data_IF_277374211624
#
_entry.id   IF_277374211624
#
_cell.length_a   1.000
_cell.length_b   1.000
_cell.length_c   1.000
_cell.angle_alpha   90.00
_cell.angle_beta   90.00
_cell.angle_gamma   90.00
#
_symmetry.space_group_name_H-M   'P 1'
#
loop_
_entity.id
_entity.type
_entity.pdbx_description
1 polymer ?
#
# COMPACT_ATOMS: atom_id res chain seq x y z
N UNK A 1 30.37 25.97 56.91
CA UNK A 1 30.64 27.29 56.83
C UNK A 1 29.19 27.81 55.86
N UNK A 2 28.11 27.94 56.31
CA UNK A 2 27.02 28.72 55.07
C UNK A 2 27.04 30.37 55.55
N UNK A 3 26.74 30.17 54.10
CA UNK A 3 27.48 31.99 53.92
C UNK A 3 25.56 32.97 54.04
N UNK A 4 25.23 33.84 55.15
CA UNK A 4 24.33 34.81 55.28
C UNK A 4 23.77 35.54 54.13
N UNK A 5 22.69 35.60 54.05
CA UNK A 5 21.99 36.56 52.97
C UNK A 5 21.02 37.46 53.65
N UNK A 6 21.71 38.92 53.52
CA UNK A 6 20.97 39.43 54.58
C UNK A 6 18.90 40.16 53.48
N UNK A 7 18.21 40.29 54.02
CA UNK A 7 17.49 40.53 53.47
C UNK A 7 17.47 42.65 53.54
N UNK A 8 17.18 42.40 52.21
CA UNK A 8 17.26 44.11 51.50
C UNK A 8 17.80 44.01 50.42
N UNK A 9 18.85 43.53 49.60
CA UNK A 9 19.16 44.11 48.07
C UNK A 9 18.08 43.89 46.92
N UNK A 10 17.75 45.11 46.91
CA UNK A 10 16.67 44.83 45.34
C UNK A 10 17.87 44.95 44.05
N UNK A 11 17.48 43.87 43.25
CA UNK A 11 18.53 44.13 41.88
C UNK A 11 18.22 45.08 41.12
N UNK A 12 19.17 46.19 40.52
CA UNK A 12 19.10 47.15 39.80
C UNK A 12 19.05 46.05 38.22
N UNK A 13 17.98 46.76 37.72
CA UNK A 13 17.15 46.48 36.77
C UNK A 13 18.55 47.17 35.38
N UNK A 14 19.89 46.10 34.92
CA UNK A 14 20.35 46.65 33.71
C UNK A 14 19.94 46.82 32.30
N UNK A 15 19.56 47.92 31.51
CA UNK A 15 19.35 48.12 30.43
C UNK A 15 19.63 47.03 29.34
N UNK A 16 19.18 46.76 28.76
CA UNK A 16 19.35 45.84 27.51
C UNK A 16 19.96 46.26 26.42
N UNK A 17 21.34 46.10 26.18
CA UNK A 17 21.73 45.94 24.89
C UNK A 17 21.62 44.75 23.41
N UNK A 18 20.61 45.18 22.57
CA UNK A 18 20.46 44.17 21.49
C UNK A 18 21.94 43.95 20.97
N UNK A 19 22.08 42.69 20.46
CA UNK A 19 22.67 41.87 19.53
C UNK A 19 23.18 40.75 19.72
N UNK A 20 22.49 39.53 19.74
CA UNK A 20 22.24 38.31 19.87
C UNK A 20 21.68 37.57 18.56
N UNK A 21 21.76 37.68 17.87
CA UNK A 21 21.11 36.36 16.58
C UNK A 21 20.54 35.43 17.14
N UNK A 22 19.38 35.89 17.62
CA UNK A 22 18.50 34.58 18.21
C UNK A 22 17.60 34.65 16.90
N UNK A 23 18.37 33.22 16.25
CA UNK A 23 17.35 32.52 15.25
C UNK A 23 16.03 32.01 16.20
N UNK A 24 15.03 32.93 15.53
CA UNK A 24 14.09 32.17 15.79
C UNK A 24 13.88 30.76 15.61
N UNK A 25 12.87 29.69 16.78
CA UNK A 25 12.80 28.36 15.93
C UNK A 25 11.91 28.75 14.93
N UNK A 26 12.77 28.28 13.39
CA UNK A 26 11.67 28.25 12.08
C UNK A 26 10.88 27.60 13.00
N UNK A 27 9.21 28.47 12.45
CA UNK A 27 7.91 27.92 12.62
C UNK A 27 8.53 27.07 11.07
N UNK A 28 7.87 25.73 11.96
CA UNK A 28 7.95 24.34 11.06
C UNK A 28 6.67 24.35 10.61
N UNK A 29 6.27 24.57 9.20
CA UNK A 29 5.31 25.09 8.55
C UNK A 29 4.46 23.93 9.08
N UNK A 30 2.99 23.62 10.06
CA UNK A 30 2.81 22.66 10.00
C UNK A 30 2.19 21.77 8.53
N UNK A 31 2.81 20.81 8.27
CA UNK A 31 2.51 19.85 7.14
C UNK A 31 1.55 19.84 7.02
N UNK A 32 0.61 19.65 5.69
CA UNK A 32 -1.13 19.48 5.69
C UNK A 32 -0.81 18.04 6.34
N UNK A 33 -1.83 18.20 6.90
CA UNK A 33 -2.14 16.60 7.57
C UNK A 33 -2.41 15.74 6.42
N UNK A 34 -1.29 15.24 5.90
CA UNK A 34 -1.87 14.08 4.67
C UNK A 34 -1.88 12.63 5.84
N UNK A 35 -3.47 12.77 5.17
CA UNK A 35 -3.97 11.44 5.64
C UNK A 35 -3.54 9.82 5.48
N UNK A 36 -2.76 9.25 6.05
CA UNK A 36 -2.23 8.12 5.69
C UNK A 36 -2.67 6.98 5.73
N UNK A 37 -3.90 6.89 6.11
CA UNK A 37 -5.17 5.82 6.50
C UNK A 37 -5.82 5.29 5.10
N UNK A 38 -4.93 4.53 4.39
CA UNK A 38 -5.37 4.33 3.09
C UNK A 38 -3.91 3.79 2.09
N UNK A 39 -3.90 3.37 0.81
CA UNK A 39 -3.02 2.52 -0.23
C UNK A 39 -2.57 3.66 -0.88
N UNK A 40 -1.48 3.20 -1.44
CA UNK A 40 -0.46 4.18 -2.32
C UNK A 40 0.42 3.43 -3.27
N UNK A 41 0.57 3.59 -4.60
CA UNK A 41 1.15 2.83 -5.50
C UNK A 41 2.59 2.95 -5.47
N UNK A 42 3.07 2.00 -4.91
CA UNK A 42 4.39 1.66 -5.25
C UNK A 42 5.15 2.10 -6.49
N UNK A 43 6.20 2.95 -5.67
CA UNK A 43 7.22 3.76 -6.74
C UNK A 43 8.36 3.54 -6.91
N UNK A 44 9.14 2.97 -5.93
CA UNK A 44 10.19 2.23 -6.55
C UNK A 44 10.40 1.10 -5.74
N UNK A 45 11.05 0.23 -5.21
CA UNK A 45 11.50 -1.14 -4.89
C UNK A 45 11.71 -1.07 -2.96
N UNK A 46 11.91 0.44 -2.49
CA UNK A 46 11.55 0.73 -1.07
C UNK A 46 10.13 0.62 -0.35
N UNK A 47 9.14 1.13 -1.30
CA UNK A 47 7.95 0.70 -0.88
C UNK A 47 7.67 -0.51 -0.80
N UNK A 48 7.74 -1.48 -1.60
CA UNK A 48 7.61 -3.08 -1.65
C UNK A 48 7.54 -3.43 -0.16
N UNK A 49 7.05 -3.00 1.10
CA UNK A 49 6.84 -3.94 2.29
C UNK A 49 5.65 -4.05 2.78
N UNK A 50 5.65 -4.65 3.50
CA UNK A 50 4.49 -5.04 4.50
C UNK A 50 3.23 -5.61 3.33
N UNK A 51 1.52 -5.01 4.12
CA UNK A 51 0.74 -5.52 3.01
C UNK A 51 0.16 -4.98 1.63
N UNK A 52 0.17 -5.76 0.65
CA UNK A 52 0.22 -5.11 -0.71
C UNK A 52 -0.83 -5.93 -1.29
N UNK A 53 -1.72 -4.86 -2.46
CA UNK A 53 -2.50 -5.76 -3.15
C UNK A 53 -1.70 -5.41 -4.99
N UNK A 54 -2.28 -6.54 -6.10
CA UNK A 54 -1.75 -6.89 -7.25
C UNK A 54 -2.57 -6.50 -8.36
N UNK A 55 -2.21 -5.33 -8.92
CA UNK A 55 -3.39 -5.26 -9.70
C UNK A 55 -3.08 -5.14 -11.04
N UNK A 56 -3.91 -6.02 -12.28
CA UNK A 56 -3.50 -6.10 -13.48
C UNK A 56 -4.88 -4.96 -14.57
N UNK A 57 -4.17 -4.47 -15.30
CA UNK A 57 -5.02 -3.56 -16.24
C UNK A 57 -5.82 -4.42 -17.55
N UNK A 58 -7.10 -4.95 -17.45
CA UNK A 58 -7.61 -5.20 -18.40
C UNK A 58 -7.50 -5.10 -19.63
N UNK A 59 -7.75 -3.67 -20.07
CA UNK A 59 -8.29 -2.79 -21.01
C UNK A 59 -7.20 -1.91 -21.89
N UNK A 60 -6.29 -3.38 -21.89
CA UNK A 60 -4.65 -2.31 -22.62
C UNK A 60 -4.64 -2.29 -23.87
N UNK A 61 -5.37 -2.75 -24.79
CA UNK A 61 -5.18 -3.03 -25.97
C UNK A 61 -7.04 -2.77 -27.02
N UNK A 62 -7.64 -1.97 -26.47
CA UNK A 62 -8.48 -1.56 -27.67
C UNK A 62 -7.99 -0.42 -28.34
N UNK A 63 -8.02 -0.38 -29.70
CA UNK A 63 -7.73 1.31 -30.41
C UNK A 63 -9.46 2.06 -30.34
N UNK A 64 -9.66 2.13 -29.14
CA UNK A 64 -11.09 2.89 -28.91
C UNK A 64 -10.99 4.23 -29.36
N UNK A 65 -11.53 4.47 -30.55
CA UNK A 65 -11.44 5.74 -31.71
C UNK A 65 -11.65 6.70 -30.27
N UNK A 66 -10.70 7.40 -30.17
CA UNK A 66 -10.54 8.74 -29.36
C UNK A 66 -11.65 9.72 -29.86
N UNK A 67 -12.50 9.65 -30.53
CA UNK A 67 -13.83 10.30 -30.89
C UNK A 67 -14.84 10.44 -30.08
N UNK A 68 -14.85 9.54 -29.34
CA UNK A 68 -15.45 9.65 -27.98
C UNK A 68 -15.80 9.97 -26.71
N UNK A 69 -15.18 11.38 -26.77
CA UNK A 69 -15.00 12.21 -25.08
C UNK A 69 -16.18 11.98 -24.72
N UNK A 70 -17.40 11.10 -24.51
CA UNK A 70 -18.63 11.73 -23.65
C UNK A 70 -19.15 10.17 -22.73
N UNK A 71 -18.00 8.83 -22.66
CA UNK A 71 -18.56 8.18 -21.92
C UNK A 71 -17.37 7.78 -20.87
N UNK A 72 -17.51 8.62 -19.80
CA UNK A 72 -16.42 8.53 -18.60
C UNK A 72 -17.48 7.29 -17.19
N UNK A 73 -17.68 6.67 -18.31
CA UNK A 73 -18.50 5.19 -17.62
C UNK A 73 -18.20 3.92 -18.03
N UNK A 74 -17.77 3.90 -18.94
CA UNK A 74 -16.84 2.38 -19.03
C UNK A 74 -16.29 2.18 -17.43
N UNK A 75 -16.74 0.71 -16.80
CA UNK A 75 -16.35 0.56 -15.88
C UNK A 75 -14.67 0.10 -15.98
N UNK A 76 -13.73 1.20 -15.24
CA UNK A 76 -12.77 0.47 -15.57
C UNK A 76 -12.28 -0.87 -14.15
N UNK A 77 -12.38 -2.28 -15.16
CA UNK A 77 -12.24 -3.33 -15.01
C UNK A 77 -11.07 -3.52 -14.68
N UNK A 78 -10.50 -3.98 -13.51
CA UNK A 78 -9.10 -4.18 -12.96
C UNK A 78 -9.16 -5.41 -12.24
N UNK A 79 -8.18 -6.31 -13.39
CA UNK A 79 -7.96 -7.82 -12.19
C UNK A 79 -7.40 -7.38 -11.24
N UNK A 80 -7.41 -8.22 -9.97
CA UNK A 80 -6.80 -8.33 -8.52
C UNK A 80 -6.20 -9.70 -8.26
N UNK A 81 -4.91 -9.69 -8.09
CA UNK A 81 -4.64 -11.41 -7.41
C UNK A 81 -5.00 -11.23 -6.29
N UNK A 82 -5.94 -12.70 -6.10
CA UNK A 82 -6.74 -13.00 -4.56
C UNK A 82 -6.37 -13.88 -4.61
N UNK A 83 -6.53 -14.65 -3.01
CA UNK A 83 -6.31 -15.87 -2.83
C UNK A 83 -7.66 -16.57 -1.93
N UNK A 84 -8.37 -17.53 -2.56
CA UNK A 84 -9.46 -18.34 -2.05
C UNK A 84 -9.00 -19.41 -1.07
N UNK A 85 -9.50 -20.24 -1.25
CA UNK A 85 -9.27 -21.21 0.50
C UNK A 85 -8.09 -21.97 -0.09
N UNK A 86 -7.84 -22.70 -1.67
CA UNK A 86 -6.70 -23.27 -1.36
C UNK A 86 -6.00 -22.78 -2.89
N UNK A 87 -6.63 -21.45 -3.45
CA UNK A 87 -6.17 -21.63 -5.02
C UNK A 87 -5.94 -19.86 -4.89
N UNK A 88 -4.59 -19.57 -6.16
CA UNK A 88 -4.36 -18.04 -6.52
C UNK A 88 -5.83 -17.92 -7.69
N UNK A 89 -6.52 -17.03 -7.64
CA UNK A 89 -7.19 -16.79 -8.81
C UNK A 89 -6.98 -15.47 -8.70
N UNK A 90 -8.31 -14.94 -9.83
CA UNK A 90 -8.24 -13.40 -9.54
C UNK A 90 -9.75 -12.63 -9.18
N UNK A 91 -9.45 -11.36 -8.90
CA UNK A 91 -11.23 -11.14 -8.28
C UNK A 91 -11.26 -9.36 -9.43
N UNK A 92 -11.98 -8.92 -9.71
CA UNK A 92 -12.51 -8.22 -10.20
C UNK A 92 -13.00 -6.88 -9.01
N UNK A 93 -13.80 -7.25 -7.94
CA UNK A 93 -14.53 -6.66 -7.12
C UNK A 93 -13.50 -5.46 -6.11
N UNK A 94 -13.10 -4.59 -6.66
CA UNK A 94 -12.26 -3.30 -5.72
C UNK A 94 -12.99 -2.30 -6.10
N UNK A 95 -12.70 -1.39 -4.65
CA UNK A 95 -13.67 0.09 -4.44
C UNK A 95 -12.17 1.01 -5.13
N UNK A 96 -12.63 1.88 -5.84
CA UNK A 96 -12.02 2.48 -6.39
C UNK A 96 -12.84 4.20 -5.60
N UNK A 97 -11.34 4.58 -4.77
CA UNK A 97 -11.11 5.66 -3.91
C UNK A 97 -11.01 7.26 -4.57
N UNK A 98 -11.72 8.04 -4.64
CA UNK A 98 -11.74 9.28 -5.10
C UNK A 98 -10.09 10.07 -4.42
N UNK A 99 -10.17 9.76 -2.95
CA UNK A 99 -9.82 10.84 -2.46
C UNK A 99 -8.25 9.96 -1.95
N UNK A 100 -7.31 9.16 -3.17
CA UNK A 100 -6.41 8.34 -2.53
C UNK A 100 -5.17 9.35 -2.32
N UNK A 101 -3.99 8.78 -1.83
CA UNK A 101 -2.86 9.17 -1.64
C UNK A 101 -1.87 8.67 -2.53
N UNK A 102 -1.12 8.77 -3.25
CA UNK A 102 -0.41 8.76 -4.24
C UNK A 102 0.90 9.42 -3.98
N UNK A 103 1.96 9.03 -4.25
CA UNK A 103 3.23 9.70 -4.09
C UNK A 103 3.95 9.80 -5.31
N UNK A 104 3.84 9.03 -6.35
CA UNK A 104 4.51 9.25 -7.90
C UNK A 104 3.30 10.28 -8.34
N UNK A 105 4.15 10.59 -9.55
CA UNK A 105 3.38 11.88 -10.28
C UNK A 105 2.12 12.03 -10.59
N UNK A 106 1.69 13.56 -10.98
CA UNK A 106 0.48 13.91 -11.54
C UNK A 106 -0.49 14.30 -10.88
N UNK A 107 -1.56 15.18 -10.38
CA UNK A 107 -2.63 15.26 -10.10
C UNK A 107 -3.43 14.36 -10.22
N UNK A 108 -3.96 13.52 -10.95
CA UNK A 108 -4.79 12.75 -11.90
C UNK A 108 -4.81 11.85 -11.68
N UNK A 109 -4.64 10.37 -10.99
CA UNK A 109 -4.17 9.31 -11.29
C UNK A 109 -5.53 8.40 -12.12
N UNK A 110 -5.27 7.01 -12.83
CA UNK A 110 -6.12 6.30 -13.43
C UNK A 110 -6.67 5.61 -12.56
N UNK A 111 -7.71 4.93 -12.34
CA UNK A 111 -8.34 4.47 -11.31
C UNK A 111 -7.69 3.27 -10.57
N UNK A 112 -7.03 2.19 -11.58
CA UNK A 112 -6.30 1.03 -10.78
C UNK A 112 -4.94 1.61 -9.91
N UNK A 113 -4.54 2.93 -10.10
CA UNK A 113 -3.92 3.65 -8.65
C UNK A 113 -4.68 4.54 -7.50
N UNK A 114 -6.03 4.12 -7.64
CA UNK A 114 -7.08 4.75 -6.76
C UNK A 114 -7.78 3.35 -5.90
N UNK A 115 -7.29 2.31 -6.84
CA UNK A 115 -7.90 0.93 -5.85
C UNK A 115 -7.75 0.39 -4.11
N UNK A 116 -8.84 0.62 -3.41
CA UNK A 116 -8.12 -0.44 -2.19
C UNK A 116 -9.33 -2.05 -2.22
N UNK A 117 -8.41 -2.63 -1.38
CA UNK A 117 -9.11 -3.94 -1.04
C UNK A 117 -10.43 -3.62 -0.27
N UNK A 118 -11.20 -4.43 -0.85
CA UNK A 118 -12.71 -4.92 -0.03
C UNK A 118 -12.74 -6.23 0.68
N UNK A 119 -11.77 -6.88 0.15
CA UNK A 119 -11.54 -8.40 0.64
C UNK A 119 -10.41 -8.49 1.29
N UNK A 120 -10.52 -9.55 2.30
CA UNK A 120 -8.93 -10.18 3.38
C UNK A 120 -8.15 -11.17 2.16
N UNK A 121 -8.99 -11.80 1.36
CA UNK A 121 -8.17 -12.70 0.24
C UNK A 121 -7.85 -11.72 -1.00
N UNK A 122 -7.88 -10.79 -1.17
CA UNK A 122 -7.20 -9.78 -2.24
C UNK A 122 -5.96 -9.06 -1.40
N UNK A 123 -5.47 -9.24 -0.38
CA UNK A 123 -4.60 -8.58 0.75
C UNK A 123 -3.23 -9.57 0.74
N UNK A 124 -2.09 -9.83 0.34
CA UNK A 124 -0.77 -9.92 0.36
C UNK A 124 -0.10 -9.32 1.43
N UNK A 125 1.22 -10.03 1.59
CA UNK A 125 2.16 -9.35 2.57
C UNK A 125 3.32 -9.48 1.90
N UNK A 126 4.19 -8.79 1.58
CA UNK A 126 5.83 -8.93 1.23
C UNK A 126 6.60 -8.79 2.03
N UNK A 127 6.95 -10.42 2.18
CA UNK A 127 7.86 -10.60 2.72
C UNK A 127 9.37 -10.35 1.87
N UNK A 128 10.42 -9.68 2.48
CA UNK A 128 11.38 -9.19 1.56
C UNK A 128 12.45 -10.56 2.32
N UNK A 129 13.26 -11.29 1.08
CA UNK A 129 14.10 -11.77 1.26
C UNK A 129 15.57 -11.26 0.93
N UNK A 130 16.12 -11.51 2.38
CA UNK A 130 17.69 -10.93 2.10
C UNK A 130 19.10 -12.05 0.86
N UNK A 131 19.05 -11.28 0.01
CA UNK A 131 20.49 -12.36 -0.17
C UNK A 131 21.30 -12.10 0.91
N UNK A 132 22.04 -13.28 1.18
CA UNK A 132 22.78 -13.10 2.19
C UNK A 132 24.01 -12.07 2.59
N UNK A 133 24.56 -11.50 3.18
CA UNK A 133 25.77 -10.20 3.96
C UNK A 133 25.15 -8.98 4.10
N UNK A 134 24.14 -9.05 3.94
CA UNK A 134 23.73 -7.46 4.34
C UNK A 134 22.35 -7.34 5.26
N UNK A 135 22.53 -6.43 6.78
CA UNK A 135 22.17 -6.74 7.77
C UNK A 135 20.54 -7.15 8.22
N UNK A 136 20.05 -8.01 8.77
CA UNK A 136 18.65 -8.18 8.77
C UNK A 136 17.90 -6.87 8.85
N UNK A 137 18.47 -5.98 9.08
CA UNK A 137 17.33 -5.04 9.09
C UNK A 137 17.61 -3.72 7.80
N UNK A 138 18.20 -3.82 6.75
CA UNK A 138 18.09 -3.35 5.31
C UNK A 138 17.05 -3.97 4.28
N UNK A 139 16.21 -3.69 4.95
CA UNK A 139 14.59 -4.40 4.15
C UNK A 139 14.86 -3.72 2.50
N UNK A 140 15.16 -2.25 2.54
CA UNK A 140 15.52 -1.50 1.18
C UNK A 140 16.70 -1.78 0.41
N UNK A 141 16.77 -3.07 0.32
CA UNK A 141 18.07 -3.24 -0.80
C UNK A 141 18.11 -4.23 -1.57
N UNK A 142 16.98 -4.87 -1.04
CA UNK A 142 16.44 -6.55 -2.03
C UNK A 142 15.10 -6.28 -3.11
N UNK A 143 15.39 -6.28 -3.97
CA UNK A 143 14.11 -6.61 -5.34
C UNK A 143 13.47 -8.26 -5.32
N UNK A 144 13.67 -9.00 -4.23
CA UNK A 144 13.26 -10.18 -3.93
C UNK A 144 12.52 -10.64 -2.79
N UNK A 145 10.97 -11.00 -3.12
CA UNK A 145 10.20 -10.94 -2.10
C UNK A 145 9.52 -12.29 -2.33
N UNK A 146 8.75 -12.94 -1.06
CA UNK A 146 8.22 -14.08 -1.13
C UNK A 146 6.64 -13.10 -0.88
N UNK A 147 5.58 -13.80 -1.66
CA UNK A 147 3.82 -13.40 -1.25
C UNK A 147 3.43 -13.78 -0.37
N UNK A 148 3.40 -13.73 1.00
CA UNK A 148 2.09 -14.67 1.90
C UNK A 148 0.82 -14.00 2.03
N UNK A 149 0.38 -15.14 1.80
CA UNK A 149 -1.19 -14.83 2.10
C UNK A 149 -1.90 -14.60 3.35
N UNK A 150 -3.27 -14.51 3.29
CA UNK A 150 -3.96 -14.15 4.39
C UNK A 150 -4.08 -15.35 5.45
N UNK A 151 -4.08 -16.45 4.55
CA UNK A 151 -3.82 -17.47 5.91
C UNK A 151 -2.52 -17.91 5.96
N UNK A 152 -1.19 -17.39 5.92
CA UNK A 152 0.17 -17.73 6.52
C UNK A 152 0.76 -18.39 5.70
N UNK A 153 0.42 -18.53 3.88
CA UNK A 153 0.82 -19.35 3.22
C UNK A 153 1.57 -18.33 2.40
N UNK A 154 2.82 -19.36 1.46
CA UNK A 154 3.47 -18.10 0.53
C UNK A 154 2.59 -18.76 -0.94
N UNK A 155 2.97 -18.13 -1.78
CA UNK A 155 2.59 -18.50 -3.11
C UNK A 155 3.70 -19.12 -3.78
N UNK A 156 3.61 -19.88 -4.40
CA UNK A 156 4.10 -20.76 -5.41
C UNK A 156 4.30 -20.18 -6.89
N UNK A 157 5.93 -21.03 -7.89
CA UNK A 157 5.28 -20.54 -9.07
C UNK A 157 4.30 -21.43 -9.84
N UNK A 158 4.18 -22.61 -9.01
CA UNK A 158 2.89 -23.57 -9.41
C UNK A 158 1.76 -22.94 -8.88
N UNK A 159 1.69 -21.72 -8.53
CA UNK A 159 0.43 -20.98 -8.00
C UNK A 159 -0.33 -21.75 -6.92
N UNK A 160 0.66 -22.69 -6.34
CA UNK A 160 0.15 -23.80 -5.14
C UNK A 160 0.69 -22.86 -3.40
N UNK A 161 -0.13 -22.98 -2.85
CA UNK A 161 -0.31 -22.53 -1.27
C UNK A 161 0.58 -23.37 -0.61
N UNK A 162 2.18 -23.36 -0.44
CA UNK A 162 3.03 -23.24 0.82
C UNK A 162 3.09 -22.97 1.89
N UNK A 163 3.48 -23.50 3.17
CA UNK A 163 4.01 -23.20 4.51
C UNK A 163 5.32 -22.65 4.45
N UNK A 164 6.30 -23.34 3.49
CA UNK A 164 7.69 -22.47 3.74
C UNK A 164 8.15 -21.98 2.72
N UNK A 165 9.11 -20.85 2.68
CA UNK A 165 9.82 -20.07 1.00
C UNK A 165 11.28 -20.91 1.07
N UNK A 166 10.73 -21.80 -0.68
CA UNK A 166 12.00 -22.35 -0.71
C UNK A 166 12.42 -21.51 -2.03
N UNK A 167 12.77 -22.03 -3.18
CA UNK A 167 13.11 -21.05 -4.52
C UNK A 167 12.21 -20.72 -5.52
N UNK A 168 11.24 -21.75 -5.59
CA UNK A 168 9.63 -21.27 -6.00
C UNK A 168 9.21 -20.31 -5.62
N UNK A 169 8.77 -19.82 -4.07
CA UNK A 169 8.23 -18.88 -3.40
C UNK A 169 8.51 -17.42 -3.64
N UNK A 170 9.98 -17.30 -4.39
CA UNK A 170 11.06 -16.36 -4.56
C UNK A 170 10.94 -15.73 -5.72
N UNK A 171 10.41 -14.37 -5.47
CA UNK A 171 10.39 -13.29 -6.64
C UNK A 171 10.59 -12.13 -6.67
N UNK A 172 11.09 -11.99 -7.81
CA UNK A 172 11.86 -10.68 -8.83
C UNK A 172 10.59 -9.71 -8.82
N UNK A 173 10.63 -8.73 -8.27
CA UNK A 173 10.05 -7.55 -8.73
C UNK A 173 10.74 -6.35 -9.32
N UNK A 174 10.49 -6.53 -10.84
CA UNK A 174 11.30 -5.40 -11.71
C UNK A 174 10.14 -4.59 -12.00
N UNK A 175 10.99 -2.97 -11.97
CA UNK A 175 10.09 -1.55 -12.44
C UNK A 175 10.34 -1.63 -13.98
N UNK A 176 9.06 -1.55 -14.86
CA UNK A 176 9.00 -1.25 -15.85
C UNK A 176 9.44 0.21 -16.29
N UNK A 177 10.31 0.75 -16.85
CA UNK A 177 10.09 2.07 -17.40
C UNK A 177 9.61 2.22 -18.59
N UNK A 178 8.58 2.81 -18.51
CA UNK A 178 7.27 3.07 -19.53
C UNK A 178 7.85 4.07 -20.53
N UNK A 179 8.82 4.61 -20.74
CA UNK A 179 9.59 5.83 -21.44
C UNK A 179 9.50 5.51 -22.64
N UNK A 180 9.49 4.29 -23.28
CA UNK A 180 8.82 4.58 -24.60
C UNK A 180 7.34 3.39 -24.71
N UNK A 181 6.32 3.60 -24.15
CA UNK A 181 5.59 2.65 -24.27
C UNK A 181 4.48 3.76 -24.99
N UNK A 182 3.57 2.95 -25.61
CA UNK A 182 2.11 4.06 -26.47
C UNK A 182 1.70 4.17 -24.96
N UNK A 183 1.86 4.45 -23.96
CA UNK A 183 0.83 4.56 -22.75
C UNK A 183 0.88 5.53 -22.02
N UNK A 184 2.01 6.72 -22.31
CA UNK A 184 1.52 7.72 -22.53
C UNK A 184 1.66 8.16 -21.16
N UNK A 185 2.25 7.91 -19.90
CA UNK A 185 1.91 8.05 -18.28
C UNK A 185 3.35 7.24 -17.74
N UNK A 186 4.32 8.49 -16.73
CA UNK A 186 4.78 8.02 -16.13
C UNK A 186 4.63 7.35 -14.89
N UNK A 187 4.01 6.46 -15.04
CA UNK A 187 3.03 5.72 -14.06
C UNK A 187 3.92 4.39 -13.69
N UNK A 188 4.24 4.19 -12.40
CA UNK A 188 4.96 3.19 -11.62
C UNK A 188 4.47 1.76 -11.96
N UNK A 189 4.80 0.90 -12.90
CA UNK A 189 4.72 -0.44 -12.99
C UNK A 189 5.40 -1.56 -12.95
N UNK A 190 5.09 -2.80 -12.61
CA UNK A 190 6.02 -3.84 -11.78
C UNK A 190 5.92 -5.42 -12.61
N UNK A 191 6.84 -5.88 -13.19
CA UNK A 191 6.92 -7.44 -13.62
C UNK A 191 7.48 -8.16 -12.14
N UNK A 192 6.62 -9.06 -12.21
CA UNK A 192 6.65 -10.41 -11.14
C UNK A 192 7.21 -11.71 -11.86
N UNK A 193 8.49 -11.67 -11.48
CA UNK A 193 9.62 -13.06 -11.84
C UNK A 193 9.89 -13.49 -11.41
N UNK A 194 9.77 -15.15 -11.96
CA UNK A 194 11.15 -16.19 -11.22
C UNK A 194 12.32 -16.49 -12.24
N UNK A 195 13.32 -16.19 -12.04
CA UNK A 195 14.41 -16.97 -13.08
C UNK A 195 13.71 -16.22 -14.46
N UNK A 196 13.84 -17.49 -15.25
CA UNK A 196 13.21 -16.65 -16.33
C UNK A 196 11.65 -16.66 -17.03
N UNK A 197 11.22 -16.82 -16.31
CA UNK A 197 9.67 -16.61 -16.49
C UNK A 197 9.06 -15.62 -15.73
N UNK A 198 7.98 -15.06 -15.89
CA UNK A 198 6.61 -13.99 -15.50
C UNK A 198 5.27 -14.75 -14.95
N UNK A 199 5.22 -13.86 -13.97
CA UNK A 199 3.55 -14.09 -13.94
C UNK A 199 2.94 -13.40 -14.28
N UNK A 200 1.60 -13.92 -14.91
CA UNK A 200 0.83 -13.64 -16.25
C UNK A 200 -0.54 -14.04 -15.63
N UNK A 201 -1.65 -12.92 -16.05
CA UNK A 201 -2.66 -13.13 -15.86
C UNK A 201 -3.24 -13.24 -17.30
N UNK A 202 -4.01 -14.25 -17.73
CA UNK A 202 -4.30 -14.63 -19.34
C UNK A 202 -5.80 -15.35 -19.07
N UNK A 203 -6.68 -14.47 -19.87
CA UNK A 203 -7.64 -14.71 -20.31
C UNK A 203 -8.24 -15.78 -21.38
N UNK A 204 -8.81 -16.53 -20.36
CA UNK A 204 -9.65 -17.88 -21.24
C UNK A 204 -10.77 -18.30 -20.93
N UNK A 205 -11.95 -18.37 -22.12
CA UNK A 205 -13.16 -18.64 -21.80
C UNK A 205 -13.57 -18.23 -20.33
N UNK A 206 -13.79 -16.65 -20.47
CA UNK A 206 -14.40 -15.95 -19.05
C UNK A 206 -13.84 -16.59 -18.06
N UNK A 207 -12.71 -17.25 -18.33
CA UNK A 207 -11.84 -16.80 -16.98
C UNK A 207 -10.67 -16.50 -17.12
N UNK A 208 -9.54 -15.73 -15.72
CA UNK A 208 -8.87 -15.38 -15.33
C UNK A 208 -7.90 -16.27 -15.01
N UNK A 209 -6.58 -17.09 -16.11
CA UNK A 209 -5.82 -17.65 -14.86
C UNK A 209 -4.21 -16.94 -14.73
N UNK A 210 -4.12 -17.14 -13.47
CA UNK A 210 -2.85 -16.81 -13.02
C UNK A 210 -1.89 -17.68 -13.39
N UNK A 211 -0.65 -17.61 -13.75
CA UNK A 211 0.65 -18.84 -14.20
C UNK A 211 2.15 -18.17 -14.20
N UNK A 212 3.07 -18.61 -14.33
CA UNK A 212 4.00 -18.25 -14.95
C UNK A 212 4.56 -19.02 -16.39
N UNK A 213 4.80 -17.74 -17.08
CA UNK A 213 5.37 -18.52 -18.17
C UNK A 213 6.64 -17.44 -18.48
N UNK A 214 7.63 -18.39 -19.24
CA UNK A 214 8.90 -18.36 -19.89
C UNK A 214 8.50 -16.90 -20.47
N UNK A 215 9.74 -16.13 -20.57
CA UNK A 215 9.75 -14.68 -20.76
C UNK A 215 9.50 -14.35 -22.17
N UNK A 216 10.47 -15.51 -22.82
CA UNK A 216 10.64 -15.66 -24.09
C UNK A 216 9.23 -15.91 -24.96
N UNK A 217 8.37 -16.87 -24.37
CA UNK A 217 7.14 -17.56 -24.83
C UNK A 217 5.88 -16.76 -24.70
N UNK A 218 5.76 -15.51 -23.74
CA UNK A 218 4.72 -14.68 -23.66
C UNK A 218 4.16 -14.47 -25.08
N UNK A 219 2.98 -14.40 -25.05
CA UNK A 219 2.06 -14.46 -26.38
C UNK A 219 2.26 -12.84 -26.72
N UNK A 220 2.49 -11.92 -27.68
CA UNK A 220 2.08 -10.87 -28.02
C UNK A 220 0.71 -10.44 -28.27
N UNK A 221 -0.28 -11.06 -27.16
CA UNK A 221 -2.13 -10.71 -27.06
C UNK A 221 -2.63 -9.86 -26.39
N UNK A 222 -3.64 -9.49 -26.69
CA UNK A 222 -4.19 -8.04 -25.72
C UNK A 222 -4.98 -8.99 -24.57
N UNK A 223 -5.18 -10.46 -24.43
CA UNK A 223 -5.36 -10.83 -23.46
C UNK A 223 -4.63 -11.57 -22.43
N UNK A 224 -3.55 -11.04 -22.23
CA UNK A 224 -2.51 -11.26 -21.58
C UNK A 224 -1.99 -10.33 -20.73
N UNK A 225 -2.43 -9.89 -19.12
CA UNK A 225 -1.51 -9.24 -18.53
C UNK A 225 0.04 -9.78 -17.59
N UNK A 226 0.50 -8.89 -17.99
CA UNK A 226 2.07 -9.73 -17.57
C UNK A 226 2.31 -7.95 -16.90
N UNK A 227 2.18 -7.00 -16.70
CA UNK A 227 2.41 -5.91 -15.85
C UNK A 227 1.62 -5.58 -15.18
N UNK A 228 1.98 -5.38 -13.85
CA UNK A 228 0.91 -4.92 -12.43
C UNK A 228 0.96 -3.68 -12.13
N UNK A 229 0.56 -2.86 -11.42
CA UNK A 229 0.31 -1.85 -10.53
C UNK A 229 0.49 -2.80 -8.73
N UNK A 230 1.39 -2.09 -7.93
CA UNK A 230 1.28 -2.63 -6.57
C UNK A 230 0.93 -1.67 -6.29
N UNK A 231 -0.13 -1.73 -4.96
CA UNK A 231 -0.47 -0.71 -3.99
C UNK A 231 -0.14 -1.90 -2.68
N UNK A 232 0.66 -0.22 -1.81
CA UNK A 232 0.41 -0.93 -0.65
C UNK A 232 -0.16 0.30 0.75
N UNK A 233 0.04 -0.26 1.59
CA UNK A 233 -0.41 1.02 3.37
C UNK A 233 0.39 2.23 2.70
N UNK A 234 -0.10 3.25 2.67
CA UNK A 234 0.58 4.47 2.43
C UNK A 234 1.64 5.13 3.20
N UNK A 235 1.62 4.72 4.75
CA UNK A 235 2.80 4.33 5.66
C UNK A 235 3.70 3.49 5.18
N UNK A 236 3.66 2.63 4.43
CA UNK A 236 4.73 1.48 4.06
C UNK A 236 5.65 2.42 3.27
N UNK A 237 5.10 3.43 2.47
CA UNK A 237 5.78 4.21 1.39
C UNK A 237 7.04 4.82 1.76
N UNK A 238 7.79 4.93 0.97
CA UNK A 238 9.31 5.30 1.77
C UNK A 238 9.06 7.26 2.21
N UNK A 239 7.94 7.86 1.08
CA UNK A 239 7.81 9.05 1.38
C UNK A 239 6.55 9.29 2.89
N UNK A 240 5.62 8.19 2.66
CA UNK A 240 4.68 7.85 3.59
C UNK A 240 5.22 7.57 5.14
N UNK A 241 6.37 6.71 5.38
CA UNK A 241 7.12 6.76 6.44
C UNK A 241 7.82 7.88 6.69
N UNK A 242 8.71 8.67 5.85
CA UNK A 242 9.14 9.80 5.74
C UNK A 242 8.33 11.16 6.64
N UNK A 243 7.24 10.99 6.23
CA UNK A 243 5.95 12.00 6.84
C UNK A 243 6.00 11.50 8.62
N UNK A 244 5.22 10.33 8.83
CA UNK A 244 5.30 9.68 10.24
C UNK A 244 6.36 9.90 11.23
N UNK A 245 7.92 9.99 10.45
CA UNK A 245 8.90 10.37 11.33
C UNK A 245 8.91 11.63 11.48
N UNK A 246 8.70 12.62 10.09
CA UNK A 246 9.00 13.94 10.66
C UNK A 246 7.30 14.82 11.46
N UNK A 247 6.48 13.94 11.72
CA UNK A 247 5.42 14.41 12.49
C UNK A 247 5.71 13.58 13.78
N UNK A 248 6.87 13.14 14.51
CA UNK A 248 7.02 12.35 15.86
C UNK A 248 6.37 12.81 16.69
N UNK A 249 4.95 14.08 17.01
CA UNK A 249 4.09 14.45 18.04
C UNK A 249 2.60 13.29 18.03
N UNK A 250 2.94 13.10 16.26
CA UNK A 250 2.12 11.62 16.86
C UNK A 250 1.89 10.67 17.33
N UNK A 251 0.75 10.49 18.51
CA UNK A 251 1.11 8.73 18.87
C UNK A 251 0.46 7.74 18.16
N UNK A 252 1.69 7.19 17.68
CA UNK A 252 1.49 6.48 16.98
C UNK A 252 0.94 4.77 16.73
N UNK A 253 0.38 4.86 18.02
CA UNK A 253 -0.62 3.79 18.24
C UNK A 253 -1.80 3.34 17.62
N UNK A 254 -2.30 2.12 17.25
CA UNK A 254 -3.41 2.64 16.22
C UNK A 254 -4.66 3.05 17.12
N UNK A 255 -5.29 3.86 17.03
CA UNK A 255 -5.98 4.77 17.92
C UNK A 255 -7.14 4.42 17.54
N UNK A 256 -7.67 3.34 19.01
CA UNK A 256 -9.36 2.75 18.42
C UNK A 256 -10.33 3.64 17.87
N UNK A 257 -10.25 4.79 18.14
CA UNK A 257 -10.90 5.77 18.69
C UNK A 257 -10.91 6.56 16.72
N UNK A 258 -10.15 6.52 16.25
CA UNK A 258 -9.99 7.19 15.06
C UNK A 258 -10.68 5.82 14.21
N UNK A 259 -10.05 4.55 14.15
CA UNK A 259 -10.17 3.21 13.63
C UNK A 259 -11.75 3.05 13.61
N UNK A 260 -12.24 3.91 14.77
CA UNK A 260 -13.98 3.33 15.16
C UNK A 260 -14.89 4.01 14.10
N UNK A 261 -14.27 5.31 13.95
CA UNK A 261 -14.85 6.71 13.13
C UNK A 261 -14.48 6.43 11.79
N UNK A 262 -13.61 5.72 11.61
CA UNK A 262 -13.36 5.37 9.97
C UNK A 262 -13.98 4.64 9.52
N UNK A 263 -14.26 3.49 10.47
CA UNK A 263 -15.28 2.14 10.25
C UNK A 263 -16.57 2.89 9.46
N UNK A 264 -17.15 4.16 10.47
CA UNK A 264 -18.17 4.05 10.24
C UNK A 264 -18.34 5.05 9.26
N UNK A 265 -17.92 5.77 9.34
CA UNK A 265 -17.81 6.54 7.37
C UNK A 265 -17.73 5.61 6.51
N UNK A 266 -16.85 4.29 6.37
CA UNK A 266 -16.30 4.03 5.10
C UNK A 266 -17.62 3.11 4.96
N UNK A 267 -18.25 2.89 6.08
CA UNK A 267 -19.70 1.80 6.20
C UNK A 267 -20.92 2.52 5.50
N UNK A 268 -21.18 4.15 5.65
CA UNK A 268 -21.91 4.55 5.48
C UNK A 268 -23.03 4.82 6.78
N UNK A 269 -22.33 4.96 7.94
CA UNK A 269 -23.12 4.63 9.20
C UNK A 269 -23.84 3.37 9.23
N UNK A 270 -23.57 2.47 8.29
CA UNK A 270 -24.49 0.65 8.81
C UNK A 270 -23.76 0.18 10.07
N UNK A 271 -22.52 0.14 10.76
CA UNK A 271 -21.58 -0.49 11.17
C UNK A 271 -22.44 0.13 13.08
N UNK A 272 -22.72 -0.70 13.70
CA UNK A 272 -23.12 -0.67 15.11
C UNK A 272 -21.87 -0.97 15.69
N UNK A 273 -21.69 0.29 16.59
CA UNK A 273 -20.23 0.32 17.42
C UNK A 273 -20.81 -0.16 18.61
N UNK A 274 -20.52 -1.30 19.45
CA UNK A 274 -20.60 -2.00 20.27
C UNK A 274 -19.47 -2.53 21.14
N UNK A 275 -19.80 -3.49 22.07
CA UNK A 275 -18.39 -3.81 23.08
C UNK A 275 -17.80 -4.65 22.54
N UNK A 276 -18.71 -5.37 21.47
CA UNK A 276 -17.97 -6.86 20.85
C UNK A 276 -16.80 -6.06 19.62
N UNK A 277 -17.63 -5.18 19.02
CA UNK A 277 -16.51 -4.35 17.81
C UNK A 277 -15.69 -3.85 18.76
N UNK A 278 -15.23 -3.40 19.62
CA UNK A 278 -14.58 -2.71 20.29
C UNK A 278 -13.53 -3.76 20.58
N UNK A 279 -14.22 -4.25 21.46
CA UNK A 279 -13.12 -5.71 21.65
C UNK A 279 -12.60 -6.48 20.60
N UNK A 280 -12.65 -6.89 19.53
CA UNK A 280 -12.27 -7.14 18.11
C UNK A 280 -11.47 -6.45 17.74
N UNK A 281 -11.58 -5.18 17.76
CA UNK A 281 -10.38 -4.05 17.31
C UNK A 281 -9.04 -4.03 18.24
N UNK A 282 -9.21 -4.16 19.27
CA UNK A 282 -8.35 -4.10 20.85
C UNK A 282 -7.43 -5.22 20.46
N UNK A 283 -8.16 -6.49 20.33
CA UNK A 283 -7.65 -7.88 20.33
C UNK A 283 -6.60 -7.84 19.06
N UNK A 284 -6.88 -7.43 17.66
CA UNK A 284 -6.60 -7.09 16.98
C UNK A 284 -5.08 -6.37 16.53
N UNK A 285 -5.30 -5.19 17.59
CA UNK A 285 -4.37 -4.31 18.24
C UNK A 285 -3.40 -4.51 18.25
N UNK A 286 -3.19 -5.62 19.82
CA UNK A 286 -2.92 -6.95 20.49
C UNK A 286 -1.96 -7.93 19.53
N UNK A 287 -2.43 -8.13 18.45
CA UNK A 287 -2.09 -8.95 17.95
C UNK A 287 -1.52 -8.49 16.59
N UNK A 288 -1.76 -7.50 16.01
CA UNK A 288 -0.89 -6.96 14.92
C UNK A 288 -1.78 -6.72 13.85
N UNK A 289 -3.15 -7.67 13.62
CA UNK A 289 -4.11 -8.14 12.74
C UNK A 289 -4.91 -6.83 12.34
N UNK A 290 -4.85 -5.64 12.55
CA UNK A 290 -5.81 -4.78 13.28
C UNK A 290 -6.23 -4.29 11.17
N UNK A 291 -5.38 -4.75 10.42
CA UNK A 291 -6.09 -4.18 9.10
C UNK A 291 -6.96 -5.31 8.80
N UNK A 292 -6.74 -6.46 8.88
CA UNK A 292 -7.60 -7.36 8.57
C UNK A 292 -8.66 -7.27 9.28
N UNK A 293 -8.79 -6.95 10.96
CA UNK A 293 -9.85 -7.09 11.31
C UNK A 293 -10.87 -5.71 10.69
N UNK A 294 -10.12 -5.16 10.64
CA UNK A 294 -10.92 -3.81 9.39
C UNK A 294 -11.59 -4.10 8.42
N UNK A 295 -10.87 -4.82 7.86
CA UNK A 295 -11.66 -5.64 6.60
C UNK A 295 -12.66 -6.29 6.60
N UNK A 296 -12.17 -7.28 7.58
CA UNK A 296 -13.41 -8.33 7.84
C UNK A 296 -14.85 -7.11 8.54
N UNK A 297 -14.69 -6.25 9.19
CA UNK A 297 -15.71 -5.75 9.46
C UNK A 297 -16.36 -5.11 8.36
N UNK A 298 -15.70 -3.96 7.15
CA UNK A 298 -16.32 -3.38 6.50
C UNK A 298 -17.12 -4.35 5.75
N UNK A 299 -16.49 -5.97 4.70
CA UNK A 299 -16.74 -6.76 4.76
C UNK A 299 -18.43 -7.04 4.45
N UNK A 300 -18.39 -6.99 5.91
CA UNK A 300 -20.09 -7.58 6.87
C UNK A 300 -21.46 -6.73 6.16
N UNK A 301 -20.80 -5.00 5.97
CA UNK A 301 -21.66 -4.44 5.78
C UNK A 301 -21.88 -4.17 4.10
N UNK A 302 -20.60 -4.12 3.29
CA UNK A 302 -20.48 -3.84 1.86
C UNK A 302 -21.29 -5.48 1.14
N UNK A 303 -21.01 -6.40 1.66
CA UNK A 303 -21.66 -7.77 0.75
C UNK A 303 -23.18 -7.63 0.86
N UNK A 304 -23.58 -6.36 0.93
CA UNK A 304 -25.38 -6.88 0.97
C UNK A 304 -26.28 -5.94 0.08
N UNK A 305 -24.95 -5.72 -0.95
CA UNK A 305 -25.75 -5.18 -2.41
C UNK A 305 -25.35 -5.97 -3.74
#
# INVERSE_FOLDING_TARGET
MGKLTFKGDKPKKRKRTEKEDRHEPVKKTRGENVNLDGWSTASCVEDLKGPCIVLGDIHKDGNVDKDKEDSFAAEEQHAVLQVDEDAVTTGKDLDVVADTVNFFGGNVYPGIHKCEPNKVNQVLTLVPISEFEKSRLDTSKTNRFALKTHHNRYISTTMELVHAIGDNEIFTFKSVNVANDKLGYDEPWWEIVHDDARLVIEHSDSTYKVKFVDTGKIPETNDIIDRFVIRVQSKNTLKGSQILLNDSEVDNGPNLNKIVRQLYKDTNGKIEINDKLVKRLKDAISTGDINEQIIQEKSRYLSKW
#
